data_IF_499845588909
#
_entry.id   IF_499845588909
#
_cell.length_a   1.000
_cell.length_b   1.000
_cell.length_c   1.000
_cell.angle_alpha   90.00
_cell.angle_beta   90.00
_cell.angle_gamma   90.00
#
_symmetry.space_group_name_H-M   'P 1'
#
loop_
_entity.id
_entity.type
_entity.pdbx_description
1 polymer ?
#
# COMPACT_ATOMS: atom_id res chain seq x y z
N UNK A 1 -53.30 -14.78 -42.45
CA UNK A 1 -51.95 -13.54 -41.94
C UNK A 1 -52.53 -13.96 -40.84
N UNK A 2 -50.99 -13.98 -40.38
CA UNK A 2 -50.32 -13.69 -39.01
C UNK A 2 -48.69 -14.31 -38.51
N UNK A 3 -47.69 -13.39 -39.17
CA UNK A 3 -46.07 -13.39 -39.32
C UNK A 3 -45.57 -13.27 -37.97
N UNK A 4 -45.16 -14.23 -37.42
CA UNK A 4 -44.24 -14.62 -36.65
C UNK A 4 -42.99 -13.57 -36.43
N UNK A 5 -42.34 -12.76 -36.15
CA UNK A 5 -41.34 -12.00 -36.04
C UNK A 5 -40.12 -13.22 -35.55
N UNK A 6 -39.37 -13.09 -36.60
CA UNK A 6 -38.15 -13.78 -36.57
C UNK A 6 -37.20 -13.29 -35.82
N UNK A 7 -36.06 -13.99 -34.61
CA UNK A 7 -34.79 -13.42 -33.98
C UNK A 7 -34.24 -12.39 -34.91
N UNK A 8 -34.02 -12.01 -34.51
CA UNK A 8 -33.00 -10.61 -34.77
C UNK A 8 -32.18 -9.54 -33.82
N UNK A 9 -31.34 -9.68 -33.74
CA UNK A 9 -30.48 -9.17 -33.00
C UNK A 9 -30.24 -9.23 -31.44
N UNK A 10 -29.38 -9.88 -30.61
CA UNK A 10 -28.33 -9.61 -29.80
C UNK A 10 -27.21 -7.86 -30.51
N UNK A 11 -27.70 -7.38 -30.09
CA UNK A 11 -26.39 -6.23 -29.80
C UNK A 11 -25.53 -6.97 -28.76
N UNK A 12 -24.56 -6.42 -29.18
CA UNK A 12 -23.45 -7.28 -28.53
C UNK A 12 -23.20 -6.21 -27.22
N UNK A 13 -22.72 -7.05 -26.18
CA UNK A 13 -21.77 -7.05 -25.26
C UNK A 13 -20.73 -5.69 -25.87
N UNK A 14 -20.76 -4.18 -25.01
CA UNK A 14 -20.63 -3.68 -24.31
C UNK A 14 -20.42 -3.72 -22.76
N UNK A 15 -19.36 -4.63 -21.98
CA UNK A 15 -19.25 -4.52 -20.92
C UNK A 15 -18.03 -3.49 -21.39
N UNK A 16 -18.42 -2.65 -20.49
CA UNK A 16 -17.15 -1.91 -19.92
C UNK A 16 -16.09 -2.80 -19.49
N UNK A 17 -15.10 -3.17 -19.70
CA UNK A 17 -13.94 -3.91 -19.11
C UNK A 17 -13.68 -2.57 -18.84
N UNK A 18 -13.58 -2.01 -17.15
CA UNK A 18 -12.72 -1.63 -16.28
C UNK A 18 -12.06 -1.47 -16.58
N UNK A 19 -10.86 -0.80 -17.43
CA UNK A 19 -9.26 -0.53 -17.59
C UNK A 19 -9.13 -0.57 -15.69
N UNK A 20 -8.61 -1.86 -15.34
CA UNK A 20 -8.48 -1.63 -13.93
C UNK A 20 -7.56 -0.15 -13.91
N UNK A 21 -8.06 0.78 -13.37
CA UNK A 21 -7.24 1.53 -12.93
C UNK A 21 -5.78 1.27 -12.05
N UNK A 22 -4.67 0.67 -12.61
CA UNK A 22 -3.37 0.63 -12.04
C UNK A 22 -2.90 1.36 -10.89
N UNK A 23 -3.14 1.32 -9.40
CA UNK A 23 -2.97 2.49 -8.56
C UNK A 23 -1.82 1.89 -8.07
N UNK A 24 -0.73 2.98 -7.74
CA UNK A 24 0.58 2.24 -6.71
C UNK A 24 1.00 3.18 -5.46
N UNK A 25 1.25 2.48 -4.65
CA UNK A 25 1.66 3.49 -3.30
C UNK A 25 3.16 3.90 -3.67
N UNK A 26 3.30 4.98 -3.23
CA UNK A 26 4.09 5.86 -3.35
C UNK A 26 4.79 6.63 -2.03
N UNK A 27 6.15 7.16 -1.67
CA UNK A 27 6.25 7.36 -0.65
C UNK A 27 6.20 9.25 -1.06
N UNK A 28 5.60 9.85 -0.77
CA UNK A 28 5.66 11.69 -0.56
C UNK A 28 5.76 12.29 0.24
N UNK A 29 6.85 11.71 1.32
CA UNK A 29 7.64 12.25 2.31
C UNK A 29 8.70 13.56 1.74
N UNK A 30 9.22 13.10 0.53
CA UNK A 30 10.03 13.41 -0.34
C UNK A 30 10.04 15.15 -0.45
N UNK A 31 8.23 15.35 -0.57
CA UNK A 31 8.25 16.88 -0.51
C UNK A 31 8.22 17.46 0.68
N UNK A 32 8.20 17.09 1.87
CA UNK A 32 8.84 17.95 3.16
C UNK A 32 10.07 18.45 2.87
N UNK A 33 11.02 16.62 2.64
CA UNK A 33 12.63 16.92 3.03
C UNK A 33 13.10 17.84 1.61
N UNK A 34 12.50 17.79 0.52
CA UNK A 34 13.21 18.69 -0.76
C UNK A 34 13.66 17.53 -1.82
N UNK A 35 12.90 16.18 -1.24
CA UNK A 35 13.12 14.72 -2.46
C UNK A 35 12.09 14.71 -3.51
N UNK A 36 12.29 14.02 -3.99
CA UNK A 36 11.09 13.52 -5.29
C UNK A 36 10.53 12.35 -4.63
N UNK A 37 8.97 12.06 -5.05
CA UNK A 37 8.19 11.03 -4.47
C UNK A 37 9.12 9.56 -4.62
N UNK A 38 9.10 8.81 -3.84
CA UNK A 38 9.90 7.52 -4.47
C UNK A 38 8.73 6.54 -4.25
N UNK A 39 9.21 4.89 -4.50
CA UNK A 39 8.19 3.85 -4.04
C UNK A 39 8.50 3.62 -2.91
N UNK A 40 7.21 3.66 -2.14
CA UNK A 40 6.72 3.19 -0.91
C UNK A 40 7.35 2.33 -0.15
N UNK A 41 8.23 2.06 1.09
CA UNK A 41 9.00 0.96 1.71
C UNK A 41 8.00 0.37 2.59
N UNK A 42 8.03 -0.87 2.87
CA UNK A 42 7.05 -2.09 3.29
C UNK A 42 7.53 -2.45 4.86
N UNK A 43 6.86 -1.50 6.06
CA UNK A 43 7.18 -2.07 7.74
C UNK A 43 7.22 -3.84 7.89
N UNK A 44 8.64 -3.90 7.97
CA UNK A 44 9.06 -5.73 8.40
C UNK A 44 10.06 -5.24 9.31
N UNK A 45 9.43 -6.44 10.51
CA UNK A 45 10.49 -6.98 11.68
C UNK A 45 11.78 -8.04 10.73
N UNK A 46 13.21 -7.51 11.33
CA UNK A 46 14.12 -7.50 10.98
C UNK A 46 14.95 -7.34 9.19
N UNK A 47 14.18 -6.43 9.04
CA UNK A 47 14.39 -5.34 7.69
C UNK A 47 16.08 -4.77 7.72
N UNK A 48 16.14 -4.92 6.37
CA UNK A 48 17.65 -5.23 5.98
C UNK A 48 17.48 -4.64 4.40
N UNK A 49 18.91 -4.18 3.71
CA UNK A 49 18.84 -4.00 2.35
C UNK A 49 18.98 -5.14 1.56
N UNK A 50 18.95 -6.22 2.15
CA UNK A 50 18.95 -7.81 1.49
C UNK A 50 17.39 -8.70 2.05
N UNK A 51 16.12 -7.44 2.43
CA UNK A 51 14.70 -7.71 2.10
C UNK A 51 13.89 -6.76 2.00
N UNK A 52 13.27 -7.76 0.74
CA UNK A 52 12.27 -7.04 -0.26
C UNK A 52 10.71 -7.49 0.85
N UNK A 53 9.57 -7.10 0.15
CA UNK A 53 8.24 -7.29 0.22
C UNK A 53 7.48 -6.99 -0.95
N UNK A 54 6.26 -7.42 -0.99
CA UNK A 54 5.36 -7.79 -2.07
C UNK A 54 3.67 -7.74 -1.52
N UNK A 55 3.20 -6.68 -1.99
CA UNK A 55 1.81 -6.92 -1.45
C UNK A 55 1.17 -7.98 -1.78
N UNK A 56 0.01 -9.22 -1.53
CA UNK A 56 -0.46 -9.77 -1.95
C UNK A 56 -1.78 -9.61 -1.53
N UNK A 57 -2.25 -8.71 -1.23
CA UNK A 57 -3.72 -8.07 -0.60
C UNK A 57 -4.95 -7.95 -2.02
N UNK A 58 -4.03 -7.94 -3.19
CA UNK A 58 -4.87 -8.29 -3.97
C UNK A 58 -5.47 -9.21 -5.02
N UNK A 59 -5.14 -9.96 -4.19
CA UNK A 59 -5.06 -11.90 -5.21
C UNK A 59 -6.27 -12.67 -3.97
N UNK A 60 -7.17 -11.44 -2.83
CA UNK A 60 -8.12 -12.10 -1.95
C UNK A 60 -7.90 -13.34 -1.39
N UNK A 61 -8.64 -14.33 -1.77
CA UNK A 61 -8.44 -15.68 -1.17
C UNK A 61 -7.68 -16.74 -1.84
N UNK A 62 -6.97 -16.73 -2.96
CA UNK A 62 -5.44 -16.96 -3.72
C UNK A 62 -4.60 -16.35 -3.23
N UNK A 63 -4.14 -15.68 -2.09
CA UNK A 63 -3.11 -15.00 -1.86
C UNK A 63 -1.68 -16.24 -1.30
N UNK A 64 -2.12 -17.29 -0.69
CA UNK A 64 -1.14 -18.21 -0.92
C UNK A 64 -0.76 -19.06 -1.74
N UNK A 65 -1.41 -18.99 -2.61
CA UNK A 65 -0.90 -19.82 -4.29
C UNK A 65 -0.16 -18.80 -5.10
N UNK A 66 -0.28 -17.93 -4.84
CA UNK A 66 0.27 -16.67 -5.24
C UNK A 66 1.39 -16.18 -5.11
N UNK A 67 1.93 -16.12 -3.48
CA UNK A 67 2.72 -16.49 -3.15
C UNK A 67 3.85 -17.48 -3.02
N UNK A 68 3.59 -18.80 -3.44
CA UNK A 68 4.24 -19.81 -3.72
C UNK A 68 4.91 -19.62 -5.26
N UNK A 69 3.80 -19.17 -6.75
CA UNK A 69 4.06 -18.69 -7.81
C UNK A 69 4.85 -18.00 -8.12
N UNK A 70 4.99 -16.77 -6.93
CA UNK A 70 6.15 -15.39 -7.03
C UNK A 70 7.37 -16.36 -6.51
N UNK A 71 7.70 -17.16 -5.74
CA UNK A 71 8.89 -17.81 -5.41
C UNK A 71 9.21 -18.75 -6.09
N UNK A 72 8.54 -19.23 -6.95
CA UNK A 72 8.76 -20.55 -8.18
C UNK A 72 9.42 -19.52 -9.20
N UNK A 73 8.84 -18.36 -9.44
CA UNK A 73 9.37 -17.86 -10.48
C UNK A 73 10.51 -16.68 -9.84
N UNK A 74 11.08 -16.99 -8.67
CA UNK A 74 12.70 -16.27 -8.45
C UNK A 74 13.06 -17.20 -8.90
N UNK A 75 13.00 -18.90 -9.20
CA UNK A 75 13.87 -19.48 -9.36
C UNK A 75 14.87 -19.41 -8.71
N UNK A 76 16.00 -20.24 -9.28
CA UNK A 76 17.17 -20.49 -8.45
C UNK A 76 18.27 -19.39 -7.99
N UNK A 77 17.39 -17.86 -7.46
CA UNK A 77 17.88 -17.07 -6.44
C UNK A 77 18.15 -17.12 -5.13
N UNK A 78 18.91 -17.94 -4.59
CA UNK A 78 19.17 -18.24 -3.24
C UNK A 78 17.87 -17.39 -2.81
N UNK A 79 17.20 -17.54 -1.51
CA UNK A 79 16.23 -16.76 -1.24
C UNK A 79 15.57 -17.61 0.71
N UNK A 80 15.11 -16.83 1.32
CA UNK A 80 13.63 -17.25 2.12
C UNK A 80 13.21 -16.64 2.19
N UNK A 81 11.97 -17.12 2.43
CA UNK A 81 10.28 -16.32 2.48
C UNK A 81 10.33 -15.95 4.66
N UNK A 82 8.86 -15.19 4.38
CA UNK A 82 8.17 -14.93 5.75
C UNK A 82 7.06 -14.25 5.22
N UNK A 83 5.62 -14.49 5.70
CA UNK A 83 4.51 -14.34 4.74
C UNK A 83 4.17 -13.85 6.81
N UNK A 84 3.85 -12.28 6.13
CA UNK A 84 2.63 -11.66 7.01
C UNK A 84 1.21 -12.19 6.43
N UNK A 85 0.50 -13.33 7.05
CA UNK A 85 -0.79 -13.31 6.73
C UNK A 85 -1.61 -12.58 6.97
N UNK A 86 -1.34 -11.56 8.11
CA UNK A 86 -2.58 -10.82 8.26
C UNK A 86 -2.88 -9.76 7.56
N UNK A 87 -1.30 -9.06 7.15
CA UNK A 87 -1.41 -7.77 6.07
C UNK A 87 -1.36 -8.16 4.89
N UNK A 88 -1.54 -9.95 4.48
CA UNK A 88 -1.10 -10.21 3.15
C UNK A 88 -0.21 -9.51 2.34
N UNK A 89 1.18 -10.25 2.91
CA UNK A 89 2.59 -9.81 2.61
C UNK A 89 3.81 -10.78 2.46
N UNK A 90 3.86 -10.86 1.46
CA UNK A 90 5.22 -12.05 0.93
C UNK A 90 6.49 -11.08 1.30
N UNK A 91 7.35 -11.18 2.28
CA UNK A 91 8.74 -10.94 2.46
C UNK A 91 9.70 -11.90 1.78
N UNK A 92 10.88 -11.51 1.55
CA UNK A 92 12.11 -11.88 0.37
C UNK A 92 12.94 -11.81 1.13
N UNK A 93 13.77 -13.10 1.92
CA UNK A 93 15.03 -12.19 2.11
C UNK A 93 16.45 -12.79 1.37
N UNK A 94 16.97 -11.87 0.85
CA UNK A 94 17.85 -12.55 -0.23
C UNK A 94 19.50 -12.79 0.73
N UNK A 95 20.48 -14.03 -0.10
CA UNK A 95 21.27 -13.86 0.27
C UNK A 95 22.81 -12.84 0.43
N UNK A 96 22.49 -12.40 -0.44
CA UNK A 96 23.48 -10.79 -1.40
C UNK A 96 22.85 -9.79 -1.98
N UNK A 97 23.68 -8.80 -1.68
CA UNK A 97 22.64 -7.34 -2.91
C UNK A 97 22.74 -8.18 -4.04
N UNK A 98 23.58 -8.53 -4.91
CA UNK A 98 23.42 -8.98 -6.11
C UNK A 98 21.80 -9.75 -6.50
N UNK A 99 21.75 -10.63 -5.48
CA UNK A 99 20.46 -11.43 -6.03
C UNK A 99 19.36 -10.56 -5.71
N UNK A 100 18.92 -9.23 -4.38
CA UNK A 100 18.65 -8.54 -4.59
C UNK A 100 18.18 -7.80 -5.79
N UNK A 101 19.06 -7.14 -6.66
CA UNK A 101 19.15 -6.88 -7.64
C UNK A 101 18.47 -7.55 -8.83
N UNK A 102 18.91 -8.92 -8.66
CA UNK A 102 18.02 -9.73 -9.88
C UNK A 102 16.80 -9.70 -9.67
N UNK A 103 15.96 -10.03 -8.24
CA UNK A 103 14.92 -9.66 -8.39
C UNK A 103 13.76 -8.54 -8.43
N UNK A 104 14.76 -7.55 -8.17
CA UNK A 104 13.93 -6.10 -8.72
C UNK A 104 14.23 -6.05 -10.46
N UNK A 105 15.21 -6.75 -11.02
CA UNK A 105 15.03 -6.47 -12.54
C UNK A 105 14.73 -7.74 -13.01
N UNK A 106 13.77 -9.06 -12.41
CA UNK A 106 13.18 -10.26 -12.62
C UNK A 106 11.66 -9.32 -13.17
N UNK A 107 11.16 -9.51 -14.16
CA UNK A 107 9.58 -8.77 -14.55
C UNK A 107 9.05 -10.26 -14.48
N UNK A 108 8.88 -10.41 -12.98
CA UNK A 108 7.57 -11.61 -12.16
C UNK A 108 6.03 -10.77 -12.73
N UNK A 109 6.00 -11.59 -13.22
CA UNK A 109 4.37 -11.28 -13.80
C UNK A 109 3.41 -12.51 -12.70
N UNK A 110 2.43 -12.26 -12.19
CA UNK A 110 1.04 -13.18 -11.86
C UNK A 110 -0.30 -13.41 -12.00
N UNK A 111 -0.99 -13.97 -12.50
CA UNK A 111 -2.18 -12.99 -13.14
C UNK A 111 -2.60 -11.97 -14.08
N UNK A 112 -1.52 -11.98 -15.04
CA UNK A 112 -1.11 -11.04 -16.20
C UNK A 112 -0.81 -9.42 -15.02
N UNK A 113 -0.45 -9.35 -14.04
CA UNK A 113 -0.08 -8.58 -12.88
C UNK A 113 1.59 -8.41 -12.46
N UNK A 114 2.20 -7.39 -12.96
CA UNK A 114 3.63 -7.56 -12.31
C UNK A 114 3.99 -7.22 -11.30
N UNK A 115 4.62 -8.65 -10.45
CA UNK A 115 5.09 -8.18 -9.36
C UNK A 115 5.61 -6.91 -9.07
N UNK A 116 5.80 -5.74 -8.01
CA UNK A 116 6.47 -4.60 -7.47
C UNK A 116 6.74 -5.01 -5.95
N UNK A 117 8.24 -5.81 -6.16
CA UNK A 117 9.07 -5.36 -4.85
C UNK A 117 9.53 -4.24 -4.39
N UNK A 118 9.22 -4.33 -3.17
CA UNK A 118 9.76 -3.06 -2.42
C UNK A 118 10.41 -3.04 -1.45
N UNK A 119 11.47 -1.99 -1.32
CA UNK A 119 12.50 -1.56 0.07
C UNK A 119 11.61 -2.34 1.32
N UNK A 120 12.32 -2.85 2.33
CA UNK A 120 11.34 -2.33 3.52
C UNK A 120 11.75 -1.73 4.70
N UNK A 121 11.52 -1.44 5.65
CA UNK A 121 11.55 -0.37 7.13
C UNK A 121 11.75 -1.30 8.20
N UNK A 122 12.98 -1.46 8.82
CA UNK A 122 12.68 -2.27 10.17
C UNK A 122 11.45 -1.61 11.14
N UNK A 123 10.51 -2.54 11.82
CA UNK A 123 9.29 -2.56 12.31
C UNK A 123 9.85 -3.31 13.82
N UNK A 124 9.57 -2.16 15.23
CA UNK A 124 9.68 -2.41 15.90
C UNK A 124 8.59 -2.13 16.62
N UNK A 125 8.38 -2.08 17.99
CA UNK A 125 7.02 -1.78 18.65
C UNK A 125 6.83 -0.40 19.04
N UNK A 126 7.74 0.61 18.65
CA UNK A 126 7.37 2.07 18.53
C UNK A 126 7.00 2.38 17.87
N UNK A 127 6.36 1.36 16.08
CA UNK A 127 5.82 1.85 14.77
C UNK A 127 4.60 1.84 14.72
N UNK A 128 3.56 2.77 14.78
CA UNK A 128 2.19 2.52 14.30
C UNK A 128 1.87 2.93 12.89
N UNK A 129 1.43 2.94 12.38
CA UNK A 129 0.62 3.50 10.91
C UNK A 129 -1.04 4.08 11.28
N UNK A 130 -0.88 5.25 10.89
CA UNK A 130 -2.13 6.28 10.68
C UNK A 130 -2.59 5.92 9.50
N UNK A 131 -3.88 6.25 9.10
CA UNK A 131 -4.83 6.11 7.77
C UNK A 131 -5.81 7.40 7.70
N UNK A 132 -5.72 8.35 6.94
CA UNK A 132 -6.79 8.91 6.43
C UNK A 132 -7.32 8.27 5.23
N UNK A 133 -8.86 7.86 5.35
CA UNK A 133 -9.24 6.79 4.36
C UNK A 133 -9.85 7.88 3.33
N UNK A 134 -10.09 9.18 3.82
CA UNK A 134 -10.82 10.13 2.61
C UNK A 134 -10.46 11.24 2.88
N UNK A 135 -9.96 11.96 1.69
CA UNK A 135 -10.10 13.62 1.17
C UNK A 135 -11.02 13.82 0.51
N UNK A 136 -11.63 15.58 1.37
CA UNK A 136 -12.43 15.89 0.15
C UNK A 136 -12.06 17.11 -0.33
N UNK A 137 -11.49 18.36 0.29
CA UNK A 137 -11.47 19.22 -0.23
C UNK A 137 -9.97 19.99 -0.11
N UNK A 138 -9.26 19.51 0.80
CA UNK A 138 -7.78 19.75 0.84
C UNK A 138 -6.89 19.08 0.18
N UNK A 139 -6.26 20.11 -0.79
CA UNK A 139 -5.16 19.58 -1.86
C UNK A 139 -4.18 18.15 -0.95
N UNK A 140 -3.98 17.11 -1.50
CA UNK A 140 -3.21 16.43 -1.09
C UNK A 140 -1.03 17.02 -0.56
N UNK A 141 -1.32 18.07 -1.19
CA UNK A 141 0.08 18.66 -0.86
C UNK A 141 0.34 19.23 0.55
N UNK A 142 -1.02 20.08 0.55
CA UNK A 142 -1.11 21.06 1.96
C UNK A 142 -1.69 19.97 2.81
N UNK A 143 -1.86 18.59 2.50
CA UNK A 143 -2.48 17.64 3.86
C UNK A 143 -1.41 16.97 4.13
N UNK A 144 -0.28 16.59 3.29
CA UNK A 144 0.93 16.25 3.73
C UNK A 144 1.79 16.74 4.60
N UNK A 145 1.74 18.44 4.02
CA UNK A 145 2.81 19.57 4.76
C UNK A 145 2.06 20.03 6.45
N UNK A 146 0.76 19.35 6.47
CA UNK A 146 -0.03 19.61 8.05
C UNK A 146 0.18 18.32 8.45
N UNK A 147 -0.07 17.54 8.08
CA UNK A 147 0.36 15.80 8.21
C UNK A 147 1.77 16.11 9.59
N UNK A 148 2.48 16.45 8.30
CA UNK A 148 4.21 16.22 8.81
C UNK A 148 4.21 16.90 9.71
N UNK A 149 3.45 18.22 10.09
CA UNK A 149 3.99 19.33 10.78
C UNK A 149 3.36 19.21 12.41
N UNK A 150 2.40 18.68 12.52
CA UNK A 150 1.52 18.18 13.51
C UNK A 150 2.00 16.59 14.25
N UNK A 151 2.52 15.42 13.10
CA UNK A 151 2.54 14.46 13.55
C UNK A 151 4.21 14.67 14.47
N UNK A 152 4.72 15.33 13.51
CA UNK A 152 5.98 15.45 14.21
C UNK A 152 6.30 16.26 15.25
N UNK A 153 5.47 16.50 16.36
CA UNK A 153 5.68 16.59 17.26
C UNK A 153 5.82 15.66 18.30
N UNK A 154 4.97 15.23 18.24
CA UNK A 154 4.29 13.30 19.34
C UNK A 154 5.30 12.38 18.63
N UNK A 155 5.90 12.05 17.34
CA UNK A 155 6.57 11.29 16.99
C UNK A 155 7.66 11.34 15.68
N UNK A 156 8.99 10.63 15.19
CA UNK A 156 9.01 11.11 13.71
C UNK A 156 8.56 10.68 12.76
N UNK A 157 7.88 11.43 12.01
CA UNK A 157 7.39 10.62 10.50
C UNK A 157 8.16 9.83 10.13
N UNK A 158 8.25 8.79 9.32
CA UNK A 158 9.30 8.06 8.88
C UNK A 158 9.09 8.08 7.41
N UNK A 159 7.61 7.98 6.93
CA UNK A 159 6.91 8.01 5.61
C UNK A 159 5.40 8.54 5.59
N UNK A 160 5.19 9.34 4.90
CA UNK A 160 4.23 9.45 4.00
C UNK A 160 3.32 8.66 2.72
N UNK A 161 2.67 8.29 2.94
CA UNK A 161 2.18 7.44 1.85
C UNK A 161 1.17 7.62 0.92
N UNK A 162 0.56 7.61 -0.29
CA UNK A 162 -0.29 8.23 -1.02
C UNK A 162 -0.56 6.97 -2.23
N UNK A 163 -1.64 6.80 -2.51
CA UNK A 163 -1.74 6.10 -3.86
C UNK A 163 -2.03 6.99 -5.13
N UNK A 164 -0.77 7.03 -5.94
CA UNK A 164 -0.68 7.37 -7.18
C UNK A 164 -1.43 6.55 -8.56
N UNK A 165 -1.58 7.50 -9.31
CA UNK A 165 -2.28 6.55 -10.58
C UNK A 165 -0.81 6.11 -11.41
N UNK A 166 -0.67 4.83 -11.84
CA UNK A 166 0.64 4.68 -12.29
C UNK A 166 1.39 5.23 -13.55
N UNK A 167 0.24 5.94 -14.49
CA UNK A 167 0.64 6.40 -15.61
C UNK A 167 0.32 7.82 -15.59
N UNK A 168 0.42 8.87 -13.92
CA UNK A 168 -0.24 10.09 -14.58
C UNK A 168 0.08 10.76 -12.77
N UNK A 169 0.36 12.05 -13.00
CA UNK A 169 0.57 12.78 -11.96
C UNK A 169 -0.55 13.08 -11.42
N UNK A 170 -1.44 11.95 -10.87
CA UNK A 170 -2.38 12.28 -10.21
C UNK A 170 -2.34 11.40 -9.01
N UNK A 171 -2.43 11.67 -7.61
CA UNK A 171 -2.98 11.15 -6.38
C UNK A 171 -4.00 10.68 -6.09
N UNK A 172 -4.44 9.65 -5.62
CA UNK A 172 -5.92 9.37 -4.88
C UNK A 172 -6.19 9.79 -4.01
N UNK A 173 -7.59 10.79 -3.32
CA UNK A 173 -7.90 11.36 -2.53
C UNK A 173 -8.71 10.41 -1.53
N UNK A 174 -7.90 8.88 -1.23
CA UNK A 174 -8.43 7.94 -0.45
C UNK A 174 -6.78 7.14 0.07
N UNK A 175 -7.23 7.04 1.45
CA UNK A 175 -6.21 5.66 2.12
C UNK A 175 -4.73 6.33 1.75
N UNK A 176 -4.46 7.43 2.46
CA UNK A 176 -3.23 8.19 2.85
C UNK A 176 -2.92 7.78 4.22
N UNK A 177 -1.39 6.50 4.13
CA UNK A 177 -1.02 6.33 5.55
C UNK A 177 -0.11 7.68 6.09
N UNK A 178 0.14 7.31 6.95
CA UNK A 178 1.63 7.69 8.07
C UNK A 178 1.90 6.67 8.75
N UNK A 179 3.57 6.47 8.48
CA UNK A 179 4.09 5.59 9.63
C UNK A 179 5.22 6.72 10.48
N UNK A 180 4.30 6.05 11.86
CA UNK A 180 5.54 6.91 12.47
C UNK A 180 5.96 6.09 13.31
N UNK A 181 7.19 6.43 14.03
CA UNK A 181 7.90 6.29 15.25
C UNK A 181 7.64 7.03 16.38
N UNK A 182 7.23 6.44 17.74
CA UNK A 182 6.71 7.17 18.33
C UNK A 182 8.19 6.52 19.68
N UNK A 183 8.62 7.55 20.51
CA UNK A 183 9.36 7.49 21.50
C UNK A 183 8.75 7.66 22.72
N UNK A 184 8.07 7.80 23.02
CA UNK A 184 7.10 7.19 24.40
C UNK A 184 5.28 6.89 23.94
N UNK A 185 5.33 6.16 24.92
CA UNK A 185 3.50 6.84 24.90
C UNK A 185 2.65 7.90 24.55
N UNK A 186 2.30 8.32 23.78
CA UNK A 186 2.01 9.93 23.73
C UNK A 186 0.62 9.51 22.55
N UNK A 187 -0.53 10.26 23.08
CA UNK A 187 -1.51 10.16 22.84
C UNK A 187 -2.16 10.80 21.24
N UNK A 188 -2.11 9.53 20.57
CA UNK A 188 -2.66 9.64 18.99
C UNK A 188 -3.86 10.63 19.01
N UNK A 189 -3.53 11.89 18.26
CA UNK A 189 -4.94 12.52 17.91
C UNK A 189 -6.34 11.67 17.03
N UNK A 190 -7.39 12.06 16.81
CA UNK A 190 -8.23 10.93 16.23
C UNK A 190 -8.45 11.88 15.28
N UNK A 191 -8.30 13.09 14.49
CA UNK A 191 -8.36 14.17 13.64
C UNK A 191 -7.29 15.04 13.96
N UNK A 192 -7.28 15.47 12.53
CA UNK A 192 -6.44 16.44 12.43
C UNK A 192 -7.50 17.79 11.65
N UNK A 193 -7.16 19.11 11.84
CA UNK A 193 -7.64 19.82 11.18
C UNK A 193 -6.37 20.32 9.79
N UNK A 194 -6.61 20.59 8.72
CA UNK A 194 -6.56 21.06 7.33
C UNK A 194 -7.60 21.70 6.23
N UNK A 195 -6.99 22.94 6.17
CA UNK A 195 -8.39 23.46 5.07
C UNK A 195 -9.46 23.57 5.51
N UNK A 196 -10.03 23.87 6.66
CA UNK A 196 -11.21 23.75 7.26
C UNK A 196 -12.14 22.45 7.00
N UNK A 197 -11.12 21.54 6.93
CA UNK A 197 -11.71 20.23 7.10
C UNK A 197 -11.10 19.21 8.06
N UNK A 198 -12.05 18.28 9.43
CA UNK A 198 -11.46 17.79 10.26
C UNK A 198 -11.50 16.45 9.46
N UNK A 199 -10.66 15.82 9.29
CA UNK A 199 -10.00 14.61 8.69
C UNK A 199 -9.72 13.49 9.81
N UNK A 200 -10.16 12.75 9.76
CA UNK A 200 -10.18 11.39 10.54
C UNK A 200 -8.49 10.69 10.85
N UNK A 201 -8.37 10.06 11.66
CA UNK A 201 -6.77 9.83 11.94
C UNK A 201 -6.84 8.05 12.19
N UNK A 202 -7.01 7.11 11.48
CA UNK A 202 -7.49 5.76 11.77
C UNK A 202 -6.06 5.01 12.08
N UNK A 203 -5.69 4.72 13.16
CA UNK A 203 -4.90 3.84 13.74
C UNK A 203 -4.90 2.23 13.28
N UNK A 204 -4.18 1.35 12.57
CA UNK A 204 -4.55 0.05 12.60
C UNK A 204 -4.33 -0.60 13.75
N UNK A 205 -3.93 -0.14 15.18
CA UNK A 205 -4.13 -0.74 16.14
C UNK A 205 -5.69 -0.24 16.71
N UNK A 206 -6.62 0.13 16.11
CA UNK A 206 -7.71 0.79 16.51
C UNK A 206 -8.95 -0.38 15.90
N UNK A 207 -8.95 -1.14 14.80
CA UNK A 207 -9.32 -1.87 14.33
C UNK A 207 -9.64 -3.18 15.70
N UNK A 208 -8.70 -3.05 16.94
CA UNK A 208 -9.01 -3.85 17.77
C UNK A 208 -10.06 -4.06 19.03
N UNK A 209 -10.75 -2.21 19.06
CA UNK A 209 -11.55 -2.21 19.82
C UNK A 209 -12.74 -2.23 19.48
N UNK A 210 -13.34 -1.97 18.50
CA UNK A 210 -15.13 -2.12 17.95
C UNK A 210 -15.86 -3.43 18.09
N UNK A 211 -14.93 -4.79 18.48
CA UNK A 211 -15.74 -5.53 18.17
C UNK A 211 -15.73 -6.47 19.68
N UNK A 212 -15.39 -5.56 20.70
CA UNK A 212 -15.75 -6.79 21.98
C UNK A 212 -16.07 -6.13 22.59
N UNK A 213 -17.61 -5.17 22.35
CA UNK A 213 -18.35 -4.34 23.63
C UNK A 213 -19.75 -5.12 23.03
N UNK A 214 -20.21 -6.61 23.11
CA UNK A 214 -21.45 -6.63 23.16
C UNK A 214 -21.40 -8.29 23.90
N UNK A 215 -21.07 -8.91 25.48
CA UNK A 215 -21.78 -9.99 25.52
C UNK A 215 -22.42 -9.43 27.08
#
# INVERSE_FOLDING_TARGET
MNTVPSMGNNKGIQTYASIAKKEMHVSVIGWITGDESKKAKILSIGSSDLKLGCMLKEYDEQWEIRAEEILDKLGDIPTNSEIDWKRKILFVKFRNLENVKKAKESQIEVENKQILFQETYEYGKEYKILTIPSISKTTIWKLVDDLYNEINSIGDVIDITALKHESKERYLSKNLKLSIKFNKEVDIPTHIESCDEKLALCGLDLLRFVLNAKR
#
